data_IF_823336705296
#
_entry.id   IF_823336705296
#
_cell.length_a   1.000
_cell.length_b   1.000
_cell.length_c   1.000
_cell.angle_alpha   90.00
_cell.angle_beta   90.00
_cell.angle_gamma   90.00
#
_symmetry.space_group_name_H-M   'P 1'
#
loop_
_entity.id
_entity.type
_entity.pdbx_description
1 polymer ?
#
# COMPACT_ATOMS: atom_id res chain seq x y z
N UNK A 1 0.81 11.55 67.44
CA UNK A 1 0.62 11.20 65.42
C UNK A 1 0.48 9.84 65.54
N UNK A 2 -0.09 9.15 65.30
CA UNK A 2 0.09 7.97 65.28
C UNK A 2 0.35 7.87 63.72
N UNK A 3 1.99 7.05 64.46
CA UNK A 3 2.86 6.29 63.04
C UNK A 3 2.12 5.59 62.10
N UNK A 4 0.86 4.77 62.36
CA UNK A 4 0.17 4.40 60.94
C UNK A 4 -0.39 5.02 60.09
N UNK A 5 -0.90 6.02 60.55
CA UNK A 5 -1.66 7.20 59.33
C UNK A 5 -0.42 7.51 58.52
N UNK A 6 0.71 8.10 58.76
CA UNK A 6 1.49 8.24 58.06
C UNK A 6 2.08 6.98 57.06
N UNK A 7 1.66 5.97 57.42
CA UNK A 7 2.52 5.27 56.62
C UNK A 7 1.27 4.54 55.43
N UNK A 8 -0.43 5.19 55.70
CA UNK A 8 -1.37 5.01 54.62
C UNK A 8 -1.18 6.15 54.01
N UNK A 9 -1.22 7.33 54.22
CA UNK A 9 -0.53 8.40 53.54
C UNK A 9 0.41 7.74 52.28
N UNK A 10 1.87 7.70 52.41
CA UNK A 10 2.64 7.39 52.12
C UNK A 10 2.58 6.42 50.85
N UNK A 11 1.63 5.13 51.09
CA UNK A 11 1.29 3.87 50.37
C UNK A 11 0.09 4.63 49.25
N UNK A 12 -0.77 5.39 49.87
CA UNK A 12 -1.60 6.29 48.82
C UNK A 12 -1.26 6.94 48.28
N UNK A 13 0.29 7.43 48.55
CA UNK A 13 0.62 8.47 47.37
C UNK A 13 1.63 7.70 46.77
N UNK A 14 1.93 6.31 46.92
CA UNK A 14 2.91 6.06 45.94
C UNK A 14 1.82 5.15 44.97
N UNK A 15 0.67 4.31 45.66
CA UNK A 15 -0.20 3.89 44.36
C UNK A 15 -1.06 4.70 43.35
N UNK A 16 -1.06 6.05 43.54
CA UNK A 16 -1.41 7.16 42.75
C UNK A 16 -0.23 7.52 41.72
N UNK A 17 1.07 7.36 42.16
CA UNK A 17 1.88 7.94 41.67
C UNK A 17 2.47 6.77 40.67
N UNK A 18 1.63 5.51 40.91
CA UNK A 18 2.24 4.28 40.00
C UNK A 18 1.08 4.46 38.66
N UNK A 19 0.02 4.71 39.14
CA UNK A 19 -0.95 4.58 38.18
C UNK A 19 -0.74 5.59 37.53
N UNK A 20 -0.55 6.96 37.65
CA UNK A 20 0.14 8.39 37.10
C UNK A 20 0.76 7.95 36.08
N UNK A 21 1.97 7.11 36.44
CA UNK A 21 3.30 7.00 35.62
C UNK A 21 2.65 5.52 34.45
N UNK A 22 1.76 4.37 34.61
CA UNK A 22 1.12 3.93 33.80
C UNK A 22 0.59 4.64 32.58
N UNK A 23 -0.16 5.40 33.28
CA UNK A 23 -0.82 6.28 32.32
C UNK A 23 -0.14 7.16 31.02
N UNK A 24 0.82 7.75 31.90
CA UNK A 24 1.62 8.30 31.22
C UNK A 24 2.82 7.29 30.24
N UNK A 25 3.07 6.28 30.29
CA UNK A 25 3.80 5.46 29.75
C UNK A 25 2.54 4.67 28.76
N UNK A 26 1.41 4.71 28.95
CA UNK A 26 0.78 4.15 28.49
C UNK A 26 0.49 5.46 27.17
N UNK A 27 0.14 6.99 27.19
CA UNK A 27 0.34 7.93 26.04
C UNK A 27 1.42 7.83 25.23
N UNK A 28 2.25 7.70 25.62
CA UNK A 28 4.41 7.42 24.81
C UNK A 28 4.62 6.16 24.15
N UNK A 29 3.76 5.18 24.61
CA UNK A 29 3.54 3.98 23.54
C UNK A 29 2.33 4.23 22.53
N UNK A 30 1.47 4.92 22.62
CA UNK A 30 0.67 5.18 21.24
C UNK A 30 0.83 6.24 20.89
N UNK A 31 1.65 7.12 21.21
CA UNK A 31 2.35 8.13 20.47
C UNK A 31 3.77 7.48 19.88
N UNK A 32 4.59 6.69 20.00
CA UNK A 32 5.08 6.03 19.59
C UNK A 32 4.76 5.18 18.73
N UNK A 33 3.86 4.60 18.68
CA UNK A 33 3.34 3.54 17.37
C UNK A 33 3.03 4.55 16.60
N UNK A 34 1.98 5.52 16.85
CA UNK A 34 1.68 6.32 15.75
C UNK A 34 2.58 7.10 15.14
N UNK A 35 3.99 7.18 15.51
CA UNK A 35 5.52 8.14 14.93
C UNK A 35 5.40 6.71 14.14
N UNK A 36 6.03 5.46 14.37
CA UNK A 36 6.51 4.33 14.08
C UNK A 36 5.35 3.76 12.66
N UNK A 37 3.81 4.17 12.86
CA UNK A 37 3.25 4.08 11.81
C UNK A 37 3.53 5.26 10.62
N UNK A 38 3.26 6.09 10.54
CA UNK A 38 3.60 7.12 10.12
C UNK A 38 4.86 7.03 9.54
N UNK A 39 6.10 6.72 10.11
CA UNK A 39 7.43 6.33 9.21
C UNK A 39 7.35 5.32 8.33
N UNK A 40 6.31 4.09 8.78
CA UNK A 40 6.56 3.25 7.64
C UNK A 40 5.89 3.14 6.62
N UNK A 41 4.94 4.30 6.55
CA UNK A 41 4.06 4.59 5.22
C UNK A 41 5.09 5.43 4.82
N UNK A 42 5.37 6.54 5.34
CA UNK A 42 6.51 7.32 4.48
C UNK A 42 7.73 6.57 4.12
N UNK A 43 8.55 5.89 4.35
CA UNK A 43 9.62 5.03 3.81
C UNK A 43 8.73 4.38 2.84
N UNK A 44 7.75 3.67 2.88
CA UNK A 44 7.05 2.65 1.69
C UNK A 44 7.13 3.52 0.55
N UNK A 45 6.33 5.14 0.71
CA UNK A 45 6.69 6.15 -0.30
C UNK A 45 7.72 6.56 -1.13
N UNK A 46 8.75 6.32 -0.33
CA UNK A 46 9.88 6.64 -0.40
C UNK A 46 10.46 6.00 -1.39
N UNK A 47 10.37 4.51 -1.33
CA UNK A 47 10.50 3.20 -2.01
C UNK A 47 10.04 2.76 -3.15
N UNK A 48 8.81 3.49 -3.35
CA UNK A 48 7.83 3.30 -4.05
C UNK A 48 8.14 4.04 -5.19
N UNK A 49 8.50 5.61 -4.90
CA UNK A 49 9.25 6.88 -5.79
C UNK A 49 10.42 6.43 -6.25
N UNK A 50 11.45 5.48 -5.70
CA UNK A 50 12.94 5.06 -5.88
C UNK A 50 12.80 4.07 -7.07
N UNK A 51 11.87 3.07 -6.62
CA UNK A 51 11.39 2.20 -7.95
C UNK A 51 10.75 2.71 -9.08
N UNK A 52 9.97 4.16 -9.15
CA UNK A 52 9.26 4.31 -9.97
C UNK A 52 10.37 4.63 -11.11
N UNK A 53 11.58 5.72 -10.40
CA UNK A 53 12.82 6.23 -11.21
C UNK A 53 13.77 4.91 -11.86
N UNK A 54 13.64 3.75 -11.14
CA UNK A 54 14.69 2.47 -11.81
C UNK A 54 13.94 1.96 -12.94
N UNK A 55 12.72 2.12 -12.67
CA UNK A 55 11.95 1.60 -13.79
C UNK A 55 12.12 2.53 -15.29
N UNK A 56 12.00 3.35 -14.97
CA UNK A 56 12.07 4.90 -15.96
C UNK A 56 14.11 4.22 -16.54
N UNK A 57 14.72 4.29 -15.26
CA UNK A 57 15.83 4.24 -15.88
C UNK A 57 16.40 2.97 -16.37
N UNK A 58 15.79 1.65 -15.74
CA UNK A 58 16.15 0.40 -16.38
C UNK A 58 15.02 0.34 -17.86
N UNK A 59 14.62 1.22 -18.39
CA UNK A 59 13.53 0.70 -19.65
C UNK A 59 12.48 -0.23 -19.25
N UNK A 60 12.01 -0.32 -18.20
CA UNK A 60 11.16 -1.42 -18.23
C UNK A 60 9.65 -0.51 -18.11
N UNK A 61 9.68 0.69 -18.41
CA UNK A 61 8.53 1.59 -19.13
C UNK A 61 8.16 0.90 -20.62
N UNK A 62 9.41 0.78 -21.45
CA UNK A 62 9.29 0.22 -22.53
C UNK A 62 8.38 -1.05 -22.80
N UNK A 63 8.73 -1.82 -22.08
CA UNK A 63 8.23 -2.95 -21.53
C UNK A 63 6.84 -2.93 -21.45
N UNK A 64 6.74 -2.44 -20.61
CA UNK A 64 4.95 -1.65 -20.26
C UNK A 64 4.11 -1.41 -21.33
N UNK A 65 4.97 -0.26 -22.09
CA UNK A 65 3.92 0.02 -23.04
C UNK A 65 3.97 -0.98 -24.58
N UNK A 66 5.35 -1.69 -24.64
CA UNK A 66 5.04 -3.08 -25.54
C UNK A 66 3.80 -3.85 -25.39
N UNK A 67 3.18 -4.06 -23.58
CA UNK A 67 2.80 -5.19 -23.02
C UNK A 67 1.30 -4.83 -23.26
N UNK A 68 0.95 -3.64 -23.05
CA UNK A 68 -0.16 -3.04 -23.77
C UNK A 68 -0.21 -3.11 -25.33
N UNK A 69 0.18 -2.45 -25.87
CA UNK A 69 0.15 -2.22 -27.31
C UNK A 69 0.31 -4.02 -28.57
N UNK A 70 1.36 -4.49 -28.13
CA UNK A 70 1.34 -5.73 -28.65
C UNK A 70 2.02 -6.99 -27.97
N UNK A 71 1.51 -7.39 -26.97
CA UNK A 71 1.55 -8.57 -25.70
C UNK A 71 2.59 -9.87 -26.29
N UNK A 72 1.93 -10.37 -27.37
CA UNK A 72 2.44 -11.76 -28.05
C UNK A 72 3.69 -11.42 -28.10
N UNK A 73 4.11 -10.33 -28.41
CA UNK A 73 5.71 -10.01 -29.27
C UNK A 73 6.46 -9.55 -27.85
N UNK A 74 6.11 -9.93 -26.29
CA UNK A 74 7.24 -9.95 -25.61
C UNK A 74 8.21 -10.68 -25.44
N UNK A 75 9.50 -10.73 -25.47
CA UNK A 75 10.48 -11.67 -24.81
C UNK A 75 10.11 -12.45 -23.65
N UNK A 76 11.02 -13.39 -23.33
CA UNK A 76 10.94 -14.18 -21.97
C UNK A 76 11.19 -13.04 -20.73
N UNK A 77 12.89 -11.87 -21.17
CA UNK A 77 13.29 -10.93 -20.45
C UNK A 77 12.26 -10.20 -19.76
N UNK A 78 11.50 -9.77 -20.96
CA UNK A 78 10.33 -8.69 -20.51
C UNK A 78 9.11 -8.77 -20.09
N UNK A 79 8.64 -10.50 -20.25
CA UNK A 79 8.20 -10.85 -19.58
C UNK A 79 8.21 -11.06 -17.85
N UNK A 80 9.63 -11.37 -17.47
CA UNK A 80 10.48 -11.36 -16.23
C UNK A 80 10.37 -9.94 -15.55
N UNK A 81 10.63 -8.90 -16.01
CA UNK A 81 10.28 -7.79 -16.06
C UNK A 81 9.30 -7.14 -15.42
N UNK A 82 8.30 -7.41 -16.39
CA UNK A 82 6.89 -7.29 -15.80
C UNK A 82 6.46 -7.52 -14.87
N UNK A 83 6.41 -9.11 -14.83
CA UNK A 83 6.34 -10.45 -13.35
C UNK A 83 6.71 -9.23 -12.48
N UNK A 84 7.89 -9.03 -12.06
CA UNK A 84 8.72 -8.34 -10.74
C UNK A 84 8.14 -6.94 -10.84
N UNK A 85 7.53 -6.02 -11.80
CA UNK A 85 6.90 -4.85 -11.59
C UNK A 85 5.36 -5.17 -10.81
N UNK A 86 4.49 -5.62 -11.57
CA UNK A 86 3.10 -6.46 -10.90
C UNK A 86 3.46 -6.74 -9.79
N UNK A 87 4.25 -7.91 -8.81
CA UNK A 87 4.67 -7.60 -7.70
C UNK A 87 5.24 -6.68 -7.17
N UNK A 88 5.66 -5.89 -7.67
CA UNK A 88 6.30 -4.21 -6.71
C UNK A 88 5.18 -4.09 -6.44
N UNK A 89 4.18 -3.46 -7.21
CA UNK A 89 2.78 -2.84 -7.39
C UNK A 89 1.94 -3.72 -6.07
N UNK A 90 1.67 -4.86 -6.63
CA UNK A 90 0.95 -5.37 -4.71
C UNK A 90 1.57 -5.51 -4.08
N UNK A 91 2.70 -5.69 -3.87
CA UNK A 91 3.31 -5.72 -2.42
C UNK A 91 3.35 -4.20 -1.81
N UNK A 92 3.26 -3.01 -2.66
CA UNK A 92 3.43 -1.61 -2.30
C UNK A 92 1.95 -1.54 -1.34
N UNK A 93 1.28 -1.94 -2.03
CA UNK A 93 -0.50 -1.74 -1.40
C UNK A 93 -0.66 -2.68 -0.40
N UNK A 94 -0.30 -3.80 -0.50
CA UNK A 94 -0.18 -4.87 1.00
C UNK A 94 0.04 -4.55 2.12
N UNK A 95 1.35 -3.89 1.94
CA UNK A 95 2.44 -3.46 3.06
C UNK A 95 1.38 -2.11 3.38
N UNK A 96 1.15 -1.04 2.29
CA UNK A 96 0.83 -0.16 3.16
C UNK A 96 -0.62 -0.77 3.47
N UNK A 97 -1.27 -1.95 3.41
CA UNK A 97 -2.74 -2.11 3.35
C UNK A 97 -2.92 -2.72 5.24
N UNK A 98 -1.50 -3.70 5.32
CA UNK A 98 -1.52 -4.16 6.55
C UNK A 98 -0.63 -3.28 7.41
N UNK A 99 0.30 -2.59 7.47
CA UNK A 99 0.35 -1.97 8.62
C UNK A 99 -0.66 -0.67 8.98
N UNK A 100 -1.45 -0.37 8.51
CA UNK A 100 -2.45 0.48 8.42
C UNK A 100 -3.80 -0.36 9.75
N UNK A 101 -3.68 -2.02 8.56
CA UNK A 101 -4.79 -2.73 9.59
C UNK A 101 -4.12 -2.88 10.72
N UNK A 102 -3.02 -3.45 10.89
CA UNK A 102 -2.93 -3.63 12.11
C UNK A 102 -2.69 -2.92 13.39
N UNK A 103 -2.45 -1.03 12.80
CA UNK A 103 -2.39 -0.33 13.96
C UNK A 103 -4.11 0.34 13.98
N UNK A 104 -4.97 -0.90 13.94
CA UNK A 104 -6.01 -0.23 14.04
C UNK A 104 -6.98 1.10 13.50
N UNK A 105 -6.10 0.90 12.23
CA UNK A 105 -6.61 2.80 11.22
C UNK A 105 -7.49 2.07 10.28
N UNK A 106 -8.65 1.46 10.85
CA UNK A 106 -9.26 0.85 9.71
C UNK A 106 -9.62 1.61 8.30
N UNK A 107 -10.16 2.94 8.65
CA UNK A 107 -10.65 3.97 7.50
C UNK A 107 -9.49 4.16 6.72
N UNK A 108 -8.00 4.25 6.91
CA UNK A 108 -7.14 4.73 6.21
C UNK A 108 -6.65 3.35 5.46
N UNK A 109 -6.13 2.02 6.05
CA UNK A 109 -6.51 0.85 5.42
C UNK A 109 -7.39 0.27 4.13
N UNK A 110 -8.85 1.38 4.59
CA UNK A 110 -9.84 1.23 3.30
C UNK A 110 -9.94 2.04 2.57
N UNK A 111 -9.02 3.13 2.97
CA UNK A 111 -8.58 4.42 1.69
C UNK A 111 -7.37 3.69 1.10
N UNK A 112 -6.87 3.09 1.26
CA UNK A 112 -5.99 2.03 0.77
C UNK A 112 -6.31 0.79 -0.38
N UNK A 113 -7.35 0.02 -0.24
CA UNK A 113 -7.98 -0.58 -0.47
C UNK A 113 -9.16 0.05 -2.00
N UNK A 114 -9.30 1.44 -1.73
CA UNK A 114 -9.89 2.24 -2.56
C UNK A 114 -9.47 3.03 -3.62
N UNK A 115 -7.90 3.09 -3.34
CA UNK A 115 -6.90 3.89 -3.84
C UNK A 115 -6.90 2.85 -5.00
N UNK A 116 -5.75 1.53 -4.37
CA UNK A 116 -6.12 0.07 -5.72
C UNK A 116 -7.10 0.23 -6.22
N UNK A 117 -8.64 0.22 -6.16
CA UNK A 117 -9.79 -0.24 -6.86
C UNK A 117 -9.02 1.23 -7.98
N UNK A 118 -9.47 2.22 -7.47
CA UNK A 118 -9.09 3.15 -8.68
C UNK A 118 -7.98 3.14 -10.16
N UNK A 119 -6.14 2.71 -9.07
CA UNK A 119 -5.77 2.34 -9.91
C UNK A 119 -5.09 1.55 -11.03
N UNK A 120 -6.01 0.11 -10.37
CA UNK A 120 -6.28 -1.08 -11.16
C UNK A 120 -6.26 -1.31 -12.45
N UNK A 121 -7.09 -1.00 -12.86
CA UNK A 121 -7.65 -0.32 -14.48
C UNK A 121 -6.61 0.17 -15.08
N UNK A 122 -5.35 0.82 -14.43
CA UNK A 122 -3.95 1.59 -15.32
C UNK A 122 -2.59 0.38 -14.96
N UNK A 123 -2.97 -0.17 -13.96
CA UNK A 123 -1.75 -1.31 -13.63
C UNK A 123 -2.17 -2.64 -14.17
N UNK A 124 -3.39 -3.19 -14.08
CA UNK A 124 -3.59 -4.18 -14.89
C UNK A 124 -5.00 -4.94 -15.95
N UNK A 125 -4.66 -3.55 -16.56
CA UNK A 125 -5.24 -3.28 -17.93
C UNK A 125 -4.69 -3.97 -18.88
N UNK A 126 -3.99 -4.70 -18.86
CA UNK A 126 -3.34 -5.13 -20.10
C UNK A 126 -3.71 -6.46 -20.20
N UNK A 127 -3.42 -7.24 -21.41
CA UNK A 127 -3.61 -8.80 -21.51
C UNK A 127 -2.77 -9.62 -20.31
N UNK A 128 -1.93 -9.09 -20.79
CA UNK A 128 -0.40 -9.57 -19.94
C UNK A 128 -0.77 -9.81 -18.17
N UNK A 129 -1.11 -8.07 -17.75
CA UNK A 129 -1.39 -8.32 -15.97
C UNK A 129 -2.17 -8.67 -15.88
N UNK A 130 -3.56 -8.86 -16.85
CA UNK A 130 -4.63 -9.93 -16.28
C UNK A 130 -4.06 -11.13 -16.11
N UNK A 131 -3.56 -11.87 -17.02
CA UNK A 131 -3.26 -13.23 -16.82
C UNK A 131 -2.00 -13.37 -15.60
N UNK A 132 -1.49 -12.83 -15.79
CA UNK A 132 -0.17 -12.47 -14.55
C UNK A 132 -1.19 -12.49 -13.16
N UNK A 133 -2.44 -11.61 -12.97
CA UNK A 133 -3.32 -11.75 -11.94
C UNK A 133 -4.08 -13.08 -11.55
N UNK A 134 -4.10 -13.84 -12.70
CA UNK A 134 -4.74 -15.13 -12.48
C UNK A 134 -4.03 -16.25 -12.18
N UNK A 135 -2.64 -15.95 -12.36
CA UNK A 135 -2.13 -16.83 -11.81
C UNK A 135 -1.29 -17.03 -10.54
N UNK A 136 -1.19 -15.78 -10.28
CA UNK A 136 -0.53 -14.95 -9.04
C UNK A 136 -1.34 -14.62 -7.88
N UNK A 137 -2.34 -14.52 -7.66
CA UNK A 137 -3.77 -14.46 -6.66
C UNK A 137 -3.69 -15.29 -5.84
N UNK A 138 -3.49 -16.25 -5.85
CA UNK A 138 -3.42 -17.45 -4.70
C UNK A 138 -2.41 -16.74 -3.52
N UNK A 139 -1.33 -16.24 -3.42
CA UNK A 139 -0.29 -15.67 -2.69
C UNK A 139 -0.99 -14.61 -1.94
N UNK A 140 -1.40 -13.68 -2.81
CA UNK A 140 -2.18 -12.20 -2.43
C UNK A 140 -3.20 -12.36 -1.28
N UNK A 141 -3.36 -11.22 -0.16
CA UNK A 141 -4.04 -11.15 0.45
C UNK A 141 -5.58 -10.95 -0.20
N UNK A 142 -6.32 -11.67 0.68
CA UNK A 142 -7.89 -11.45 0.04
C UNK A 142 -8.39 -10.10 0.04
N UNK A 143 -8.28 -9.34 0.70
CA UNK A 143 -9.17 -7.95 0.59
C UNK A 143 -8.23 -7.37 -1.01
N UNK A 144 -7.05 -7.91 -0.79
CA UNK A 144 -6.70 -6.86 -1.75
C UNK A 144 -6.75 -7.27 -2.78
N UNK A 145 -6.93 -8.57 -3.36
CA UNK A 145 -7.66 -9.54 -4.18
C UNK A 145 -8.77 -9.31 -4.74
N UNK A 146 -10.26 -8.80 -3.58
CA UNK A 146 -10.99 -8.25 -3.72
C UNK A 146 -11.18 -6.60 -4.37
N UNK A 147 -10.55 -6.06 -3.55
CA UNK A 147 -9.99 -4.76 -4.47
C UNK A 147 -9.72 -4.51 -5.86
N UNK A 148 -8.67 -5.52 -6.36
CA UNK A 148 -8.46 -5.34 -7.86
C UNK A 148 -9.72 -6.41 -8.62
N UNK A 149 -10.18 -7.11 -8.09
CA UNK A 149 -11.47 -7.71 -8.69
C UNK A 149 -12.27 -6.89 -8.91
N UNK A 150 -12.63 -5.51 -8.02
CA UNK A 150 -13.82 -4.81 -8.06
C UNK A 150 -13.31 -4.06 -9.00
N UNK A 151 -11.83 -3.44 -9.40
CA UNK A 151 -11.21 -2.54 -10.57
C UNK A 151 -11.33 -2.93 -11.18
N UNK A 152 -11.25 -4.01 -11.56
CA UNK A 152 -11.23 -4.79 -13.18
C UNK A 152 -12.52 -5.08 -13.87
N UNK A 153 -13.55 -4.74 -12.90
CA UNK A 153 -15.25 -5.30 -13.25
C UNK A 153 -15.60 -4.96 -14.47
N UNK A 154 -15.55 -3.64 -14.18
CA UNK A 154 -15.90 -3.02 -15.64
C UNK A 154 -15.29 -2.62 -16.34
N UNK A 155 -13.65 -2.73 -16.07
CA UNK A 155 -12.57 -2.07 -17.07
C UNK A 155 -12.40 -3.10 -17.90
N UNK A 156 -12.86 -2.70 -19.56
CA UNK A 156 -12.17 -3.45 -20.54
C UNK A 156 -10.61 -3.98 -20.87
N UNK A 157 -10.43 -4.46 -21.28
CA UNK A 157 -8.94 -5.08 -21.94
C UNK A 157 -8.06 -3.82 -22.49
N UNK A 158 -6.99 -3.39 -21.82
CA UNK A 158 -6.71 -2.98 -23.00
C UNK A 158 -6.81 -1.33 -22.13
N UNK A 159 -7.95 -1.32 -20.79
CA UNK A 159 -7.97 -0.09 -20.01
C UNK A 159 -6.62 0.94 -19.63
N UNK A 160 -5.30 0.49 -19.46
CA UNK A 160 -4.24 1.37 -19.56
C UNK A 160 -3.73 1.39 -20.47
N UNK A 161 -4.06 1.47 -21.59
CA UNK A 161 -3.49 1.85 -23.25
C UNK A 161 -4.71 2.91 -23.20
N UNK A 162 -6.13 3.20 -23.22
CA UNK A 162 -7.22 3.62 -23.29
C UNK A 162 -7.06 4.57 -21.96
N UNK A 163 -6.34 4.78 -21.26
CA UNK A 163 -5.98 6.06 -20.09
C UNK A 163 -4.99 6.80 -20.74
N UNK A 164 -3.97 6.35 -21.33
CA UNK A 164 -3.35 7.43 -22.03
C UNK A 164 -3.74 8.13 -23.04
N UNK A 165 -4.62 7.36 -24.21
CA UNK A 165 -5.14 7.76 -25.23
C UNK A 165 -5.94 9.10 -24.68
N UNK A 166 -6.73 9.06 -23.43
CA UNK A 166 -7.30 10.40 -22.84
C UNK A 166 -6.61 11.55 -22.54
N UNK A 167 -5.27 11.10 -21.95
CA UNK A 167 -4.82 11.89 -21.68
C UNK A 167 -3.96 13.02 -22.87
N UNK A 168 -3.95 12.09 -24.14
CA UNK A 168 -3.33 13.08 -25.25
C UNK A 168 -4.38 13.73 -25.98
N UNK A 169 -5.37 13.23 -25.89
CA UNK A 169 -6.99 13.42 -26.37
C UNK A 169 -7.33 15.25 -25.03
N UNK A 170 -6.80 14.74 -24.14
CA UNK A 170 -7.11 16.24 -23.05
C UNK A 170 -5.83 17.09 -23.35
N UNK A 171 -4.86 16.78 -23.52
CA UNK A 171 -3.40 17.87 -24.44
C UNK A 171 -3.71 18.56 -25.56
N UNK A 172 -4.45 17.93 -26.38
CA UNK A 172 -4.59 17.89 -27.60
C UNK A 172 -5.64 19.19 -27.44
N UNK A 173 -6.76 19.98 -26.47
CA UNK A 173 -7.65 20.66 -26.18
C UNK A 173 -6.79 21.67 -25.29
N UNK A 174 -6.16 21.56 -25.07
CA UNK A 174 -4.82 22.77 -24.45
C UNK A 174 -4.47 23.59 -24.86
#
# INVERSE_FOLDING_TARGET
>A
MKLSGLNEYIQTAAALGAILGLIIVGFELRQSNRIATQQAVSNNWSNWISSTIAEIESGVSKTRAKSMTNPDDLTLEEKINLDLLLQAYVYTYHHDYEVLYWDNSSELAEAVLEELVRDVPIMFGSRFSRAWLQENKHWMNTDIVTAIERGLKDAPVGSDLEYYRRIDALAATL
#
